data_IF_100839279355
#
_entry.id   IF_100839279355
#
_cell.length_a   1.000
_cell.length_b   1.000
_cell.length_c   1.000
_cell.angle_alpha   90.00
_cell.angle_beta   90.00
_cell.angle_gamma   90.00
#
_symmetry.space_group_name_H-M   'P 1'
#
loop_
_entity.id
_entity.type
_entity.pdbx_description
1 polymer ?
#
# COMPACT_ATOMS: atom_id res chain seq x y z
N UNK A 1 -1.69 16.92 -5.04
CA UNK A 1 -1.43 15.57 -5.56
C UNK A 1 -0.48 14.75 -4.54
N UNK A 2 0.85 15.13 -4.67
CA UNK A 2 2.17 14.75 -4.03
C UNK A 2 1.80 14.17 -2.78
N UNK A 3 1.17 15.28 -2.04
CA UNK A 3 0.47 14.96 -0.39
C UNK A 3 -0.53 13.96 0.01
N UNK A 4 -1.42 13.91 -1.11
CA UNK A 4 -2.16 12.70 -1.06
C UNK A 4 -1.33 11.42 -1.56
N UNK A 5 -0.48 11.08 -2.31
CA UNK A 5 -0.21 9.73 -2.37
C UNK A 5 0.44 9.63 -1.17
N UNK A 6 1.12 10.61 -0.82
CA UNK A 6 2.30 10.39 0.20
C UNK A 6 1.55 9.87 1.47
N UNK A 7 0.28 10.52 1.63
CA UNK A 7 -0.13 9.97 3.10
C UNK A 7 -0.62 8.19 2.35
N UNK A 8 -1.14 8.10 1.13
CA UNK A 8 -1.58 6.45 0.95
C UNK A 8 -0.10 5.66 1.37
N UNK A 9 0.68 6.25 1.01
CA UNK A 9 2.25 5.38 1.06
C UNK A 9 2.48 4.95 2.31
N UNK A 10 2.08 6.01 2.99
CA UNK A 10 2.50 5.72 4.23
C UNK A 10 1.60 4.83 5.09
N UNK A 11 0.17 5.09 4.46
CA UNK A 11 -1.01 4.67 5.17
C UNK A 11 -0.39 2.84 5.19
N UNK A 12 -0.17 2.73 3.97
CA UNK A 12 -0.15 1.56 3.27
C UNK A 12 1.12 0.62 4.22
N UNK A 13 2.29 1.42 4.31
CA UNK A 13 3.05 0.57 4.56
C UNK A 13 3.30 0.70 6.56
N UNK A 14 2.63 1.44 7.21
CA UNK A 14 3.00 1.74 8.60
C UNK A 14 1.69 0.63 9.26
N UNK A 15 0.22 0.26 8.00
CA UNK A 15 -0.76 -0.35 8.49
C UNK A 15 -0.54 -2.07 8.12
N UNK A 16 0.76 -2.07 7.51
CA UNK A 16 0.60 -3.49 6.57
C UNK A 16 1.87 -3.88 6.32
N UNK A 17 2.62 -3.37 5.56
CA UNK A 17 3.97 -3.63 5.27
C UNK A 17 5.00 -3.88 6.33
N UNK A 18 5.01 -2.62 7.04
CA UNK A 18 6.17 -2.92 8.31
C UNK A 18 5.24 -3.96 10.02
N UNK A 19 4.16 -4.39 9.35
CA UNK A 19 4.00 -5.24 10.55
C UNK A 19 3.92 -6.21 9.99
N UNK A 20 4.23 -6.92 8.97
CA UNK A 20 4.23 -8.09 8.39
C UNK A 20 5.90 -8.51 8.00
N UNK A 21 6.65 -7.79 7.97
CA UNK A 21 7.88 -7.75 8.04
C UNK A 21 8.68 -8.55 7.19
N UNK A 22 7.91 -8.71 5.67
CA UNK A 22 8.31 -9.89 5.27
C UNK A 22 7.77 -9.36 3.60
N UNK A 23 8.86 -8.72 2.52
CA UNK A 23 8.09 -8.26 1.69
C UNK A 23 7.64 -9.36 0.27
N UNK A 24 8.50 -10.67 0.57
CA UNK A 24 7.79 -11.20 -0.58
C UNK A 24 6.75 -11.91 -0.36
N UNK A 25 6.67 -12.10 0.62
CA UNK A 25 5.00 -12.81 1.16
C UNK A 25 3.95 -11.52 1.10
N UNK A 26 4.49 -9.90 1.20
CA UNK A 26 3.10 -9.24 0.94
C UNK A 26 3.11 -9.10 0.00
N UNK A 27 4.13 -9.17 -1.00
CA UNK A 27 3.89 -9.17 -2.46
C UNK A 27 3.23 -10.53 -2.79
N UNK A 28 3.46 -11.72 -2.41
CA UNK A 28 2.29 -12.64 -3.00
C UNK A 28 1.06 -13.15 -2.51
N UNK A 29 0.89 -11.96 -1.04
CA UNK A 29 -1.02 -12.19 -0.59
C UNK A 29 -1.60 -11.23 -1.55
N UNK A 30 -0.72 -9.70 -1.71
CA UNK A 30 -1.66 -9.02 -2.37
C UNK A 30 -1.07 -9.05 -3.82
N UNK A 31 -0.78 -10.17 -4.65
CA UNK A 31 -0.54 -10.15 -6.17
C UNK A 31 0.03 -8.78 -6.68
N UNK A 32 1.30 -8.39 -6.26
CA UNK A 32 1.63 -7.49 -6.22
C UNK A 32 3.35 -7.92 -6.51
N UNK A 33 4.10 -7.06 -7.48
CA UNK A 33 5.64 -6.92 -7.29
C UNK A 33 6.21 -7.08 -5.47
N UNK A 34 7.24 -7.57 -5.26
CA UNK A 34 8.12 -7.47 -4.09
C UNK A 34 8.56 -6.53 -4.31
N UNK A 35 9.44 -5.58 -5.98
CA UNK A 35 9.80 -4.54 -6.11
C UNK A 35 8.85 -3.24 -5.56
N UNK A 36 7.32 -3.33 -6.01
CA UNK A 36 6.57 -2.55 -5.27
C UNK A 36 6.68 -2.42 -4.02
N UNK A 37 6.56 -3.44 -3.43
CA UNK A 37 6.48 -3.32 -1.77
C UNK A 37 8.14 -2.82 -0.87
N UNK A 38 8.75 -3.02 -1.50
CA UNK A 38 10.14 -2.20 -1.15
C UNK A 38 9.95 -0.96 -1.29
N UNK A 39 9.18 -0.05 -2.50
CA UNK A 39 8.96 1.05 -3.08
C UNK A 39 8.14 1.51 -1.76
N UNK A 40 6.91 0.85 -1.24
CA UNK A 40 6.24 1.55 -0.36
C UNK A 40 6.92 1.58 0.73
N UNK A 41 7.95 0.46 1.09
CA UNK A 41 8.69 0.50 2.28
C UNK A 41 10.27 1.63 2.62
N UNK A 42 10.36 2.07 1.45
CA UNK A 42 11.82 2.83 1.59
C UNK A 42 11.74 4.03 0.64
N UNK A 43 11.06 3.99 -0.05
CA UNK A 43 11.09 5.16 -1.20
C UNK A 43 10.04 6.65 -1.01
N UNK A 44 10.61 7.68 -0.40
CA UNK A 44 9.71 8.45 0.05
C UNK A 44 8.73 9.17 -1.32
N UNK A 45 9.68 9.24 -2.64
CA UNK A 45 9.15 9.89 -3.83
C UNK A 45 8.13 9.02 -4.34
N UNK A 46 7.88 7.67 -4.06
CA UNK A 46 7.02 6.68 -5.19
C UNK A 46 5.55 6.77 -5.03
N UNK A 47 5.42 6.92 -6.04
CA UNK A 47 3.71 7.31 -7.03
C UNK A 47 3.54 6.19 -6.85
N UNK A 48 2.38 5.78 -5.86
CA UNK A 48 1.46 4.61 -6.16
C UNK A 48 0.38 4.38 -7.06
N UNK A 49 0.26 3.11 -7.92
CA UNK A 49 -0.76 3.04 -8.91
C UNK A 49 -2.05 2.90 -8.16
N UNK A 50 -3.07 3.61 -8.73
CA UNK A 50 -4.94 3.27 -8.19
C UNK A 50 -4.69 1.55 -8.00
N UNK A 51 -4.20 0.39 -9.14
CA UNK A 51 -4.15 -0.52 -9.64
C UNK A 51 -3.79 -1.24 -8.48
N UNK A 52 -2.29 -0.69 -7.61
CA UNK A 52 -1.54 -1.36 -6.72
C UNK A 52 -2.80 -1.75 -5.28
N UNK A 53 -3.51 0.07 -5.17
CA UNK A 53 -4.32 0.02 -3.98
C UNK A 53 -5.10 -0.74 -3.75
N UNK A 54 -6.14 -0.91 -4.77
CA UNK A 54 -6.90 -2.01 -5.65
C UNK A 54 -6.90 -3.14 -4.94
N UNK A 55 -5.37 -4.01 -5.48
CA UNK A 55 -5.14 -4.90 -4.95
C UNK A 55 -4.96 -5.25 -3.95
N UNK A 56 -4.00 -4.49 -2.92
CA UNK A 56 -3.95 -4.48 -1.60
C UNK A 56 -5.57 -4.76 -0.66
N UNK A 57 -6.59 -3.59 -1.41
CA UNK A 57 -8.02 -3.63 -0.79
C UNK A 57 -8.55 -4.39 -0.80
N UNK A 58 -8.63 -5.40 -1.91
CA UNK A 58 -8.99 -7.01 -1.86
C UNK A 58 -8.44 -7.93 -1.56
N UNK A 59 -6.84 -8.28 -0.91
CA UNK A 59 -6.63 -9.04 -0.37
C UNK A 59 -6.56 -8.33 1.45
N UNK A 60 -7.12 -7.26 1.61
CA UNK A 60 -7.41 -6.78 2.96
C UNK A 60 -8.57 -6.97 3.63
N UNK A 61 -9.62 -7.84 2.44
CA UNK A 61 -10.65 -7.46 2.31
C UNK A 61 -11.64 -6.41 2.89
N UNK A 62 -11.12 -5.23 2.19
CA UNK A 62 -11.76 -3.41 2.83
C UNK A 62 -11.83 -3.17 1.51
N UNK A 63 -13.18 -2.65 1.11
CA UNK A 63 -13.32 -1.63 0.06
C UNK A 63 -12.63 -0.28 -0.08
N UNK A 64 -12.15 -0.33 -1.51
CA UNK A 64 -11.08 1.19 -1.50
C UNK A 64 -12.02 2.49 -1.04
N UNK A 65 -13.25 2.73 -1.11
CA UNK A 65 -13.78 3.67 -0.25
C UNK A 65 -13.72 3.68 0.95
N UNK A 66 -13.79 2.62 1.80
CA UNK A 66 -13.24 2.44 2.70
C UNK A 66 -11.50 2.41 3.09
N UNK A 67 -10.80 2.12 2.22
CA UNK A 67 -9.65 2.24 2.46
C UNK A 67 -9.08 4.09 2.39
N UNK A 68 -9.82 4.83 1.67
CA UNK A 68 -9.54 6.24 1.88
C UNK A 68 -9.94 7.07 3.11
N UNK A 69 -11.00 6.56 3.69
CA UNK A 69 -11.64 7.07 4.86
C UNK A 69 -10.65 6.54 5.94
N UNK A 70 -10.06 5.51 6.12
CA UNK A 70 -8.87 5.15 6.78
C UNK A 70 -7.90 5.60 7.01
N UNK A 71 -7.44 5.85 5.28
CA UNK A 71 -6.16 6.98 5.39
C UNK A 71 -6.33 8.52 5.69
N UNK A 72 -7.92 8.96 6.05
CA UNK A 72 -8.35 10.19 6.16
C UNK A 72 -8.37 11.21 4.51
N UNK A 73 -8.32 10.43 4.21
CA UNK A 73 -8.95 11.28 2.98
C UNK A 73 -10.23 11.05 2.50
#
# INVERSE_FOLDING_TARGET
MEVANRKIVEYIRDKWVVPMNNNSRFATENNIDEKTVRRIREDDTYQISLITIMRICEAQNIKLSKFFEMAGL
#
